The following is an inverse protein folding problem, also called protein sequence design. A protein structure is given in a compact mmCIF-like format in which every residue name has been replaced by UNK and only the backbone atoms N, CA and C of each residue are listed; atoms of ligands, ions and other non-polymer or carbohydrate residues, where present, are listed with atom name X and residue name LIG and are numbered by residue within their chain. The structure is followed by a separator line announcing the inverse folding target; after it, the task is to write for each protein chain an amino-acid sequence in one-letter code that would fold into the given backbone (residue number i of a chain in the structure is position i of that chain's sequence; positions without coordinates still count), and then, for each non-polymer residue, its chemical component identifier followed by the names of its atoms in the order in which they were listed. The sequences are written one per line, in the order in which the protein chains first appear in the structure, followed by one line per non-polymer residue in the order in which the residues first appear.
data_IF_362392064771
#
_entry.id   IF_362392064771
#
_cell.length_a   1.000
_cell.length_b   1.000
_cell.length_c   1.000
_cell.angle_alpha   90.00
_cell.angle_beta   90.00
_cell.angle_gamma   90.00
#
_symmetry.space_group_name_H-M   'P 1'
#
loop_
_entity.id
_entity.type
_entity.pdbx_description
1 polymer ?
#
# COMPACT_ATOMS: atom_id res chain seq x y z
N UNK A 1 26.91 33.64 13.02
CA UNK A 1 26.46 32.11 12.52
C UNK A 1 25.56 32.03 13.26
N UNK A 2 24.20 31.30 12.14
CA UNK A 2 22.65 31.24 12.19
C UNK A 2 22.64 29.86 11.99
N UNK A 3 21.80 29.80 13.56
CA UNK A 3 21.22 28.47 13.97
C UNK A 3 20.68 27.64 12.50
N UNK A 4 21.00 26.38 12.26
CA UNK A 4 20.34 25.64 11.47
C UNK A 4 18.66 25.90 11.13
N UNK A 5 18.20 25.10 9.88
CA UNK A 5 16.61 25.35 9.33
C UNK A 5 15.92 23.99 10.40
N UNK A 6 14.98 24.54 11.19
CA UNK A 6 14.40 24.23 12.01
C UNK A 6 12.91 23.20 10.87
N UNK A 7 12.37 22.31 11.56
CA UNK A 7 11.33 21.70 10.99
C UNK A 7 9.92 22.35 11.00
N UNK A 8 10.30 23.37 11.81
CA UNK A 8 8.68 24.13 11.88
C UNK A 8 9.20 25.05 10.91
N UNK A 9 10.74 26.04 10.93
CA UNK A 9 10.83 26.83 9.77
C UNK A 9 10.53 26.73 8.65
N UNK A 10 10.76 24.57 7.81
CA UNK A 10 10.34 24.69 6.73
C UNK A 10 8.83 24.37 6.85
N UNK A 11 8.27 23.82 7.15
CA UNK A 11 6.80 23.84 7.64
C UNK A 11 6.29 25.39 7.02
N UNK A 12 6.63 26.23 7.55
CA UNK A 12 5.86 27.12 7.52
C UNK A 12 6.11 28.21 6.23
N UNK A 13 7.57 27.38 5.82
CA UNK A 13 7.95 27.84 4.35
C UNK A 13 7.20 27.06 3.22
N UNK A 14 6.75 25.81 3.93
CA UNK A 14 5.71 25.20 2.68
C UNK A 14 4.49 25.32 2.79
N UNK A 15 3.36 26.07 4.38
CA UNK A 15 2.68 26.40 3.78
C UNK A 15 2.18 27.89 2.85
N UNK A 16 3.35 28.26 2.64
CA UNK A 16 2.89 29.60 1.83
C UNK A 16 3.54 28.60 0.22
N UNK A 17 3.85 27.65 -0.19
CA UNK A 17 3.98 26.52 -1.40
C UNK A 17 2.37 26.46 -2.22
N UNK A 18 2.79 26.97 -3.54
CA UNK A 18 1.32 26.71 -3.98
C UNK A 18 0.96 25.47 -4.26
N UNK A 19 2.43 24.11 -4.20
CA UNK A 19 2.48 23.21 -4.56
C UNK A 19 1.40 22.14 -3.39
N UNK A 20 2.26 22.37 -2.27
CA UNK A 20 1.69 22.22 -1.12
C UNK A 20 0.19 22.35 -0.68
N UNK A 21 -0.21 23.55 -1.32
CA UNK A 21 -1.63 23.83 -0.85
C UNK A 21 -2.53 22.81 -1.51
N UNK A 22 -2.62 22.61 -3.04
CA UNK A 22 -3.16 21.85 -4.05
C UNK A 22 -2.61 20.51 -3.13
N UNK A 23 -1.73 19.85 -2.70
CA UNK A 23 -1.24 18.59 -2.17
C UNK A 23 -2.13 18.18 -1.20
N UNK A 24 -2.21 19.36 -0.49
CA UNK A 24 -2.95 19.27 1.21
C UNK A 24 -4.32 18.94 0.82
N UNK A 25 -4.67 19.70 -0.51
CA UNK A 25 -6.25 19.68 -0.86
C UNK A 25 -6.73 18.43 -1.27
N UNK A 26 -5.55 17.11 -1.80
CA UNK A 26 -6.17 16.23 -2.26
C UNK A 26 -6.45 15.10 -1.62
N UNK A 27 -4.43 15.00 -0.40
CA UNK A 27 -4.55 13.85 0.89
C UNK A 27 -4.83 14.52 1.84
N UNK A 28 -5.44 15.84 2.43
CA UNK A 28 -5.71 16.48 3.54
C UNK A 28 -4.90 16.31 4.79
N UNK A 29 -4.96 15.73 6.20
CA UNK A 29 -4.14 15.70 7.29
C UNK A 29 -2.78 14.85 6.63
N UNK A 30 -2.68 14.54 5.46
CA UNK A 30 -1.65 13.33 4.91
C UNK A 30 -0.38 14.05 4.50
N UNK A 31 -0.99 15.83 3.80
CA UNK A 31 0.17 16.51 3.53
C UNK A 31 1.53 16.49 4.45
N UNK A 32 0.89 16.72 5.47
CA UNK A 32 1.61 17.35 6.78
C UNK A 32 2.47 16.16 7.54
N UNK A 33 1.80 15.04 7.40
CA UNK A 33 2.47 13.85 7.15
C UNK A 33 3.90 13.72 6.08
N UNK A 34 3.59 13.28 4.92
CA UNK A 34 4.39 14.07 4.12
C UNK A 34 5.34 14.64 3.93
N UNK A 35 5.34 15.76 4.02
CA UNK A 35 6.05 16.81 4.63
C UNK A 35 7.17 16.68 6.25
N UNK A 36 6.62 16.23 6.93
CA UNK A 36 7.66 15.74 8.06
C UNK A 36 8.65 14.54 7.61
N UNK A 37 7.73 13.81 7.01
CA UNK A 37 8.75 12.47 6.51
C UNK A 37 9.55 12.73 5.37
N UNK A 38 9.27 13.91 4.94
CA UNK A 38 10.41 14.32 3.88
C UNK A 38 11.74 15.47 4.17
N UNK A 39 11.28 16.22 5.25
CA UNK A 39 12.55 16.58 6.55
C UNK A 39 13.12 15.36 7.26
N UNK A 40 12.42 14.81 8.12
CA UNK A 40 13.19 13.48 8.10
C UNK A 40 14.10 13.01 7.34
N UNK A 41 13.99 12.49 6.32
CA UNK A 41 15.04 12.74 4.88
C UNK A 41 16.26 13.33 4.68
N UNK A 42 15.66 14.92 5.21
CA UNK A 42 17.17 15.74 5.25
C UNK A 42 17.92 15.15 6.19
N UNK A 43 18.56 14.92 6.27
CA UNK A 43 19.63 14.18 7.13
C UNK A 43 21.23 14.99 7.35
N UNK A 44 21.44 15.63 6.38
CA UNK A 44 22.42 16.41 6.52
C UNK A 44 22.33 17.90 6.36
N UNK A 45 21.51 18.73 6.92
CA UNK A 45 21.82 20.19 6.72
C UNK A 45 22.95 20.79 8.00
N UNK A 46 23.46 21.77 7.33
CA UNK A 46 24.97 22.77 7.98
C UNK A 46 24.05 22.84 9.55
N UNK A 47 24.88 22.46 10.40
CA UNK A 47 24.35 23.38 12.28
C UNK A 47 24.31 24.54 11.90
N UNK A 48 25.03 25.27 11.38
CA UNK A 48 25.53 26.56 10.88
C UNK A 48 25.61 27.53 9.68
N UNK A 49 24.79 28.52 9.58
CA UNK A 49 24.98 29.18 7.93
C UNK A 49 25.89 30.33 8.57
N UNK A 50 27.03 30.58 6.97
CA UNK A 50 27.42 32.08 7.11
C UNK A 50 26.88 33.09 7.37
N UNK A 51 25.40 33.42 6.82
CA UNK A 51 24.41 34.51 7.41
C UNK A 51 22.97 34.24 6.98
N UNK A 52 22.29 35.43 7.05
CA UNK A 52 20.47 35.10 7.06
C UNK A 52 20.15 34.31 6.00
N UNK A 53 20.77 35.00 4.57
CA UNK A 53 20.72 34.94 3.02
C UNK A 53 20.70 33.19 3.13
N UNK A 54 22.18 32.92 2.86
CA UNK A 54 22.19 31.62 2.98
C UNK A 54 21.53 30.48 3.75
N UNK A 55 20.80 30.94 4.47
CA UNK A 55 19.93 30.09 5.06
C UNK A 55 18.82 30.20 4.63
N UNK A 56 18.40 31.12 4.04
CA UNK A 56 16.82 31.24 3.55
C UNK A 56 16.78 30.87 2.08
N UNK A 57 18.34 30.69 1.55
CA UNK A 57 18.62 30.34 0.19
C UNK A 57 18.35 28.42 0.14
N UNK A 58 18.69 28.39 1.24
CA UNK A 58 18.93 26.62 1.34
C UNK A 58 17.55 26.30 1.60
N UNK A 59 16.81 26.90 2.51
CA UNK A 59 15.03 26.60 3.06
C UNK A 59 14.62 26.34 1.74
N UNK A 60 14.73 27.45 0.69
CA UNK A 60 13.66 27.69 -0.64
C UNK A 60 14.50 26.63 -1.63
N UNK A 61 15.47 26.26 -1.85
CA UNK A 61 15.99 25.13 -1.85
C UNK A 61 15.16 23.29 -1.44
N UNK A 62 15.10 23.32 0.01
CA UNK A 62 14.71 22.33 0.36
C UNK A 62 13.32 22.39 -0.19
N UNK A 63 12.11 23.49 -0.07
CA UNK A 63 10.93 23.52 -0.22
C UNK A 63 10.71 23.25 -1.40
N UNK A 64 11.64 24.25 -2.41
CA UNK A 64 11.61 23.60 -4.17
C UNK A 64 11.24 22.09 -4.19
N UNK A 65 12.50 21.12 -3.84
CA UNK A 65 12.47 19.80 -4.03
C UNK A 65 11.36 19.13 -3.17
N UNK A 66 10.48 19.48 -2.14
CA UNK A 66 9.56 18.84 -1.21
C UNK A 66 8.65 18.90 -2.57
N UNK A 67 8.56 20.53 -3.22
CA UNK A 67 7.10 20.96 -4.22
C UNK A 67 7.45 19.66 -5.37
N UNK A 68 8.83 20.03 -6.09
CA UNK A 68 8.86 18.70 -7.17
C UNK A 68 8.52 17.14 -6.77
N UNK A 69 8.61 16.74 -5.64
CA UNK A 69 7.98 15.50 -4.71
C UNK A 69 6.42 15.60 -5.10
N UNK A 70 5.95 16.48 -4.43
CA UNK A 70 4.62 16.61 -4.40
C UNK A 70 4.23 16.69 -5.55
N UNK A 71 4.43 17.22 -6.68
CA UNK A 71 3.92 17.45 -8.03
C UNK A 71 3.85 16.55 -8.70
N UNK A 72 4.77 15.34 -8.33
CA UNK A 72 4.88 14.22 -9.02
C UNK A 72 4.05 13.04 -8.36
N UNK A 73 3.96 12.76 -6.76
CA UNK A 73 3.01 12.23 -6.19
C UNK A 73 1.54 13.09 -6.64
N UNK A 74 0.87 14.02 -7.01
CA UNK A 74 -0.09 14.09 -7.25
C UNK A 74 -0.55 13.72 -8.85
N UNK A 75 0.24 14.04 -9.69
CA UNK A 75 0.49 13.12 -10.80
C UNK A 75 -0.04 11.47 -10.64
N UNK A 76 0.93 11.03 -10.40
CA UNK A 76 0.61 9.31 -9.66
C UNK A 76 -0.74 9.08 -9.23
N UNK A 77 -0.70 10.14 -8.05
CA UNK A 77 -2.52 9.69 -7.41
C UNK A 77 -3.61 9.75 -8.72
N UNK A 78 -3.53 10.83 -9.76
CA UNK A 78 -4.20 11.54 -10.68
C UNK A 78 -4.29 9.74 -11.13
N UNK A 79 -3.20 9.16 -11.77
CA UNK A 79 -3.42 7.89 -12.37
C UNK A 79 -3.91 7.12 -12.28
N UNK A 80 -3.36 6.71 -10.94
CA UNK A 80 -4.35 5.55 -9.54
C UNK A 80 -5.56 5.95 -9.81
N UNK A 81 -6.30 6.68 -9.30
CA UNK A 81 -7.35 7.51 -9.37
C UNK A 81 -8.34 7.51 -10.16
N UNK A 82 -8.15 7.62 -11.62
CA UNK A 82 -8.81 7.07 -12.73
C UNK A 82 -8.39 6.11 -13.18
N UNK A 83 -7.92 5.04 -12.87
CA UNK A 83 -7.92 3.61 -13.37
C UNK A 83 -8.68 2.69 -11.86
N UNK A 84 -8.51 3.37 -10.91
CA UNK A 84 -9.62 3.06 -9.48
C UNK A 84 -11.07 3.04 -10.18
N UNK A 85 -11.05 4.13 -10.44
CA UNK A 85 -12.83 4.94 -10.86
C UNK A 85 -12.93 3.71 -11.93
N UNK A 86 -12.35 3.91 -13.55
CA UNK A 86 -12.42 2.70 -14.38
C UNK A 86 -12.85 1.15 -13.62
N UNK A 87 -11.98 1.05 -12.84
CA UNK A 87 -11.88 -0.56 -12.00
C UNK A 87 -13.55 -0.88 -11.19
N UNK A 88 -13.92 0.22 -10.84
CA UNK A 88 -15.08 0.61 -9.96
C UNK A 88 -16.33 0.68 -10.94
N UNK A 89 -16.28 1.40 -11.51
CA UNK A 89 -16.95 1.33 -12.45
C UNK A 89 -17.69 -0.04 -13.21
N UNK A 90 -16.77 -0.48 -14.04
CA UNK A 90 -16.43 -1.86 -14.18
C UNK A 90 -17.59 -3.04 -13.06
N UNK A 91 -16.90 -2.92 -11.95
CA UNK A 91 -16.83 -3.69 -10.63
C UNK A 91 -18.88 -3.03 -10.44
N UNK A 92 -19.27 -2.17 -10.29
CA UNK A 92 -20.45 -1.31 -10.56
C UNK A 92 -21.80 -2.53 -11.28
N UNK A 93 -21.04 -2.22 -12.41
CA UNK A 93 -21.62 -2.63 -13.76
C UNK A 93 -22.23 -4.34 -13.62
N UNK A 94 -21.25 -5.30 -12.92
CA UNK A 94 -21.46 -6.70 -13.12
C UNK A 94 -20.03 -7.40 -13.65
N UNK A 95 -19.45 -6.55 -14.40
CA UNK A 95 -18.43 -6.57 -15.40
C UNK A 95 -17.23 -7.53 -15.37
N UNK A 96 -16.52 -7.07 -14.09
CA UNK A 96 -15.74 -8.42 -13.54
C UNK A 96 -15.81 -9.23 -13.47
N UNK A 97 -16.93 -9.76 -12.37
CA UNK A 97 -17.54 -11.12 -12.57
C UNK A 97 -16.99 -12.22 -13.93
N UNK A 98 -18.04 -11.47 -14.80
CA UNK A 98 -17.95 -12.12 -16.17
C UNK A 98 -16.99 -11.92 -17.00
N UNK A 99 -15.89 -11.19 -16.88
CA UNK A 99 -14.53 -11.04 -17.13
C UNK A 99 -14.03 -12.49 -16.69
N UNK A 100 -13.75 -12.27 -15.70
CA UNK A 100 -13.10 -13.46 -14.58
C UNK A 100 -13.48 -14.95 -15.05
N UNK A 101 -15.21 -14.92 -15.63
CA UNK A 101 -15.64 -16.51 -15.43
C UNK A 101 -15.14 -17.14 -17.15
N UNK A 102 -14.40 -16.01 -17.99
CA UNK A 102 -14.10 -16.51 -18.80
C UNK A 102 -13.13 -17.07 -18.97
N UNK A 103 -12.89 -18.68 -19.36
CA UNK A 103 -11.87 -19.51 -19.38
C UNK A 103 -10.33 -18.98 -19.42
N UNK A 104 -10.26 -18.28 -20.50
CA UNK A 104 -9.25 -17.74 -20.58
C UNK A 104 -8.17 -16.72 -19.40
N UNK A 105 -9.30 -16.09 -19.05
CA UNK A 105 -8.94 -15.36 -17.52
C UNK A 105 -8.57 -15.71 -16.26
N UNK A 106 -8.72 -16.91 -16.11
CA UNK A 106 -8.43 -18.19 -15.16
C UNK A 106 -7.46 -19.53 -15.04
N UNK A 107 -6.80 -19.85 -14.21
CA UNK A 107 -5.94 -20.61 -14.34
C UNK A 107 -6.66 -22.36 -13.87
N UNK A 108 -6.70 -23.37 -14.23
CA UNK A 108 -7.17 -24.32 -13.58
C UNK A 108 -5.94 -24.64 -12.77
N UNK A 109 -6.63 -25.63 -11.87
CA UNK A 109 -5.58 -25.75 -10.34
C UNK A 109 -4.46 -26.46 -10.24
N UNK A 110 -4.69 -27.27 -11.56
CA UNK A 110 -2.80 -28.08 -12.04
C UNK A 110 -2.20 -27.28 -12.03
N UNK A 111 -2.17 -25.71 -13.08
CA UNK A 111 -1.22 -24.53 -13.05
C UNK A 111 -0.53 -23.89 -12.09
N UNK A 112 -1.01 -24.12 -10.84
CA UNK A 112 -0.74 -23.17 -9.95
C UNK A 112 -0.70 -24.54 -8.53
N UNK A 113 0.09 -25.58 -8.99
CA UNK A 113 0.33 -26.99 -8.18
C UNK A 113 -0.91 -27.41 -7.43
N UNK A 114 -1.99 -27.04 -7.21
CA UNK A 114 -3.40 -27.41 -6.88
C UNK A 114 -3.92 -28.76 -7.08
N UNK A 115 -4.82 -29.55 -6.61
CA UNK A 115 -5.45 -30.33 -6.95
C UNK A 115 -7.06 -29.73 -7.04
N UNK A 116 -7.68 -30.40 -8.14
CA UNK A 116 -8.87 -29.99 -8.32
C UNK A 116 -9.83 -30.33 -6.85
N UNK A 117 -9.52 -31.45 -5.58
CA UNK A 117 -10.08 -31.91 -4.37
C UNK A 117 -9.41 -30.89 -3.44
N UNK A 118 -8.90 -30.35 -3.87
CA UNK A 118 -8.32 -29.35 -2.10
C UNK A 118 -9.15 -28.54 -1.74
N UNK A 119 -9.41 -28.06 -1.13
CA UNK A 119 -10.39 -26.65 -0.45
C UNK A 119 -9.67 -25.63 -0.75
N UNK A 120 -11.07 -24.70 -1.15
CA UNK A 120 -10.59 -23.30 -1.39
C UNK A 120 -9.94 -22.26 -1.01
N UNK A 121 -9.77 -21.99 0.42
CA UNK A 121 -8.49 -21.76 1.01
C UNK A 121 -7.25 -22.71 0.56
N UNK A 122 -6.73 -23.67 0.37
CA UNK A 122 -5.55 -24.05 -0.04
C UNK A 122 -5.05 -23.68 -1.45
N UNK A 123 -6.09 -23.98 -2.12
CA UNK A 123 -6.18 -23.14 -3.86
C UNK A 123 -5.55 -21.94 -3.75
N UNK A 124 -6.22 -21.15 -3.10
CA UNK A 124 -6.00 -19.46 -2.70
C UNK A 124 -4.72 -19.43 -2.70
N UNK A 125 -4.01 -20.22 -1.44
CA UNK A 125 -3.13 -20.08 -1.14
C UNK A 125 -1.43 -20.66 -2.34
N UNK A 126 -1.72 -21.91 -2.30
CA UNK A 126 -0.99 -22.22 -3.45
C UNK A 126 -1.25 -21.35 -4.74
N UNK A 127 -1.88 -20.88 -5.44
CA UNK A 127 -1.61 -19.67 -6.50
C UNK A 127 -1.56 -18.66 -5.77
N UNK A 128 -1.56 -18.12 -4.55
CA UNK A 128 -0.57 -17.00 -4.04
C UNK A 128 0.36 -16.82 -4.24
N UNK A 129 1.07 -18.07 -3.27
CA UNK A 129 2.69 -18.67 -3.57
C UNK A 129 3.18 -18.60 -5.07
N UNK A 130 2.64 -19.36 -5.80
CA UNK A 130 2.84 -19.42 -7.24
C UNK A 130 3.08 -17.96 -7.46
N UNK A 131 2.14 -17.22 -7.89
CA UNK A 131 1.49 -15.31 -8.73
C UNK A 131 2.90 -14.77 -7.60
N UNK A 132 3.47 -14.99 -6.52
CA UNK A 132 4.38 -14.01 -5.57
C UNK A 132 5.82 -14.73 -6.06
N UNK A 133 5.85 -15.78 -6.33
CA UNK A 133 7.11 -16.25 -6.58
C UNK A 133 7.93 -16.98 -5.39
N UNK A 134 6.89 -17.10 -5.00
CA UNK A 134 7.24 -17.64 -3.48
C UNK A 134 7.97 -19.42 -3.50
N UNK A 135 7.71 -19.98 -4.12
CA UNK A 135 8.07 -21.28 -4.36
C UNK A 135 9.46 -21.70 -5.12
N UNK A 136 9.99 -20.43 -5.95
CA UNK A 136 11.32 -20.31 -6.42
C UNK A 136 12.44 -19.67 -5.17
N UNK A 137 11.80 -18.79 -4.30
CA UNK A 137 12.49 -18.16 -3.25
C UNK A 137 13.12 -19.17 -2.02
N UNK A 138 14.08 -19.59 -2.73
CA UNK A 138 14.45 -20.99 -0.90
C UNK A 138 14.56 -19.92 0.29
N UNK A 139 14.40 -18.94 0.52
CA UNK A 139 14.71 -18.11 1.78
C UNK A 139 13.22 -17.53 2.10
N UNK A 140 11.99 -17.58 1.40
CA UNK A 140 10.69 -16.72 1.19
C UNK A 140 10.28 -17.88 3.20
N UNK A 141 10.30 -17.19 3.96
CA UNK A 141 9.51 -17.98 4.94
C UNK A 141 8.12 -18.33 5.51
N UNK A 142 7.47 -17.26 4.44
CA UNK A 142 6.22 -17.51 4.25
C UNK A 142 5.63 -19.04 3.64
N UNK A 143 4.89 -19.28 4.29
CA UNK A 143 4.26 -21.20 4.57
C UNK A 143 2.69 -20.89 3.44
N UNK A 144 2.33 -21.50 2.94
CA UNK A 144 1.16 -22.12 2.70
C UNK A 144 -0.11 -22.01 3.96
N UNK A 145 0.58 -22.20 5.04
CA UNK A 145 -0.14 -22.36 6.07
C UNK A 145 -0.26 -20.83 6.85
N UNK A 146 0.44 -20.00 6.32
CA UNK A 146 0.41 -18.99 7.05
C UNK A 146 -0.31 -18.23 6.12
N UNK A 147 -1.05 -18.41 4.73
CA UNK A 147 -1.60 -17.49 3.76
C UNK A 147 -2.98 -17.95 4.13
N UNK A 148 -3.22 -19.53 4.28
CA UNK A 148 -3.91 -20.46 4.20
C UNK A 148 -5.18 -19.30 6.00
N UNK A 149 -4.23 -19.61 7.12
CA UNK A 149 -4.63 -18.75 8.14
C UNK A 149 -5.17 -17.27 7.91
N UNK A 150 -3.95 -16.15 7.16
CA UNK A 150 -4.60 -15.05 6.71
C UNK A 150 -5.98 -15.05 6.10
N UNK A 151 -6.06 -15.70 4.85
CA UNK A 151 -7.28 -15.98 4.32
C UNK A 151 -8.83 -16.14 4.95
N UNK A 152 -8.56 -17.14 6.16
CA UNK A 152 -9.26 -17.39 7.28
C UNK A 152 -9.61 -16.78 7.86
N UNK A 153 -8.87 -15.79 8.49
CA UNK A 153 -9.08 -14.89 9.58
C UNK A 153 -9.97 -13.59 8.69
N UNK A 154 -10.16 -13.26 7.43
CA UNK A 154 -10.60 -12.46 6.60
C UNK A 154 -12.14 -13.27 6.47
N UNK A 155 -12.09 -14.37 6.47
CA UNK A 155 -13.80 -14.87 6.15
C UNK A 155 -14.58 -14.89 7.30
N UNK A 156 -13.55 -14.87 8.90
CA UNK A 156 -14.70 -14.79 10.08
C UNK A 156 -14.96 -13.53 10.32
N UNK A 157 -15.47 -12.53 9.38
CA UNK A 157 -16.51 -11.94 9.86
C UNK A 157 -15.81 -10.24 10.57
N UNK A 158 -14.76 -10.44 10.27
CA UNK A 158 -13.76 -9.14 10.52
C UNK A 158 -13.93 -7.86 9.40
N UNK A 159 -14.15 -6.53 9.74
CA UNK A 159 -13.97 -5.66 8.80
C UNK A 159 -13.31 -6.30 7.37
N UNK A 160 -13.59 -6.70 6.28
CA UNK A 160 -12.66 -6.75 4.74
C UNK A 160 -11.55 -5.91 5.00
N UNK A 161 -12.13 -4.28 5.03
CA UNK A 161 -11.46 -3.19 4.29
C UNK A 161 -11.16 -2.35 5.30
N UNK A 162 -10.21 -2.34 6.20
CA UNK A 162 -10.02 -2.13 7.63
C UNK A 162 -8.17 -2.18 7.42
N UNK A 163 -7.46 -1.11 8.48
CA UNK A 163 -6.43 -0.91 8.78
C UNK A 163 -5.55 -2.31 9.23
N UNK A 164 -6.95 -2.92 10.32
CA UNK A 164 -6.46 -3.85 10.92
C UNK A 164 -5.96 -5.16 9.95
N UNK A 165 -7.18 -4.79 9.58
CA UNK A 165 -6.83 -6.35 8.40
C UNK A 165 -5.96 -6.43 7.70
N UNK A 166 -5.42 -5.32 7.29
CA UNK A 166 -4.07 -5.49 6.03
C UNK A 166 -3.28 -5.22 7.22
N UNK A 167 -2.94 -4.89 8.12
CA UNK A 167 -1.79 -5.28 8.80
C UNK A 167 -1.64 -6.65 9.48
N UNK A 168 -2.88 -7.18 9.60
CA UNK A 168 -2.78 -8.55 9.71
C UNK A 168 -2.59 -9.42 9.22
N UNK A 169 -2.69 -9.21 7.79
CA UNK A 169 -2.40 -10.06 6.26
C UNK A 169 -0.93 -10.44 6.48
N UNK A 170 -0.66 -8.55 6.55
CA UNK A 170 1.25 -8.35 5.80
C UNK A 170 1.75 -8.95 7.06
N UNK A 171 1.10 -9.28 8.60
CA UNK A 171 2.18 -9.92 9.86
C UNK A 171 2.35 -11.02 9.53
N UNK A 172 1.84 -12.14 8.84
CA UNK A 172 1.22 -13.51 7.63
C UNK A 172 2.07 -13.43 6.66
N UNK A 173 2.09 -12.75 5.98
CA UNK A 173 2.68 -13.12 4.35
C UNK A 173 3.41 -12.35 3.82
N UNK A 174 3.66 -10.86 5.07
CA UNK A 174 5.22 -10.49 4.31
C UNK A 174 6.44 -10.71 5.29
N UNK A 175 7.76 -10.94 5.23
CA UNK A 175 8.33 -11.27 5.50
C UNK A 175 9.58 -10.17 5.38
N UNK A 176 9.64 -8.64 5.97
CA UNK A 176 10.59 -7.75 5.76
C UNK A 176 12.12 -8.58 5.82
N UNK A 177 13.07 -8.08 5.40
CA UNK A 177 14.65 -8.49 5.84
C UNK A 177 15.05 -8.61 7.13
N UNK A 178 15.43 -9.50 7.15
CA UNK A 178 15.55 -10.50 8.92
C UNK A 178 16.13 -8.97 9.64
N UNK A 179 15.48 -8.62 10.77
CA UNK A 179 16.51 -7.96 11.53
C UNK A 179 17.87 -8.68 11.84
N UNK A 180 18.66 -7.98 12.01
CA UNK A 180 20.20 -8.87 12.43
C UNK A 180 19.65 -8.55 13.94
N UNK A 181 20.15 -10.03 14.28
CA UNK A 181 20.31 -10.38 15.93
C UNK A 181 20.98 -9.14 16.76
N UNK A 182 21.34 -8.49 16.14
CA UNK A 182 21.93 -7.17 17.22
C UNK A 182 20.94 -6.23 16.95
N UNK A 183 20.41 -5.79 15.65
CA UNK A 183 19.13 -5.11 16.13
C UNK A 183 18.13 -5.40 16.50
N UNK A 184 17.51 -6.97 16.85
CA UNK A 184 16.75 -7.71 18.07
C UNK A 184 16.95 -6.87 19.54
N UNK A 185 18.72 -7.59 19.38
CA UNK A 185 18.87 -7.44 20.43
C UNK A 185 18.94 -5.64 21.20
N UNK A 186 18.97 -5.08 19.94
CA UNK A 186 18.93 -3.71 20.89
C UNK A 186 17.55 -3.16 21.32
N UNK A 187 16.52 -3.63 20.34
CA UNK A 187 15.52 -3.11 20.15
C UNK A 187 14.42 -3.58 21.90
N UNK A 188 15.01 -4.98 22.13
CA UNK A 188 14.79 -6.07 23.25
C UNK A 188 15.53 -5.07 24.55
N UNK A 189 16.88 -4.55 24.18
CA UNK A 189 17.09 -4.36 25.83
C UNK A 189 16.79 -2.62 25.70
N UNK A 190 16.32 -2.22 24.87
CA UNK A 190 15.47 -0.47 24.79
C UNK A 190 14.14 -0.81 25.40
N UNK A 191 13.39 -2.02 25.54
CA UNK A 191 12.14 -2.15 25.77
C UNK A 191 12.58 -2.92 27.42
N UNK A 192 13.59 -3.26 27.69
CA UNK A 192 13.89 -3.29 29.33
C UNK A 192 14.68 -1.84 29.87
N UNK A 193 14.91 -0.95 29.54
CA UNK A 193 15.79 -0.16 29.78
C UNK A 193 14.73 0.49 30.86
N UNK A 194 13.38 0.72 30.78
CA UNK A 194 12.30 1.23 31.83
C UNK A 194 12.05 0.75 33.03
N UNK A 195 12.86 -0.87 33.07
CA UNK A 195 12.37 -1.72 33.77
C UNK A 195 13.38 -2.27 34.75
N UNK A 196 14.45 -1.86 34.35
CA UNK A 196 16.26 -1.87 35.21
C UNK A 196 15.79 -0.60 36.03
N UNK A 197 16.52 -1.01 37.73
CA UNK A 197 15.73 0.06 38.82
C UNK A 197 17.25 0.88 38.86
N UNK A 198 17.00 2.96 38.62
CA UNK A 198 18.33 3.72 38.04
C UNK A 198 19.05 3.61 39.60
N UNK A 199 19.78 2.53 39.57
CA UNK A 199 21.26 3.03 40.47
C UNK A 199 21.48 4.16 40.66
N UNK A 200 21.18 4.80 41.48
CA UNK A 200 21.60 6.52 41.69
C UNK A 200 23.23 6.35 41.71
N UNK A 201 24.27 6.46 40.85
CA UNK A 201 25.33 6.91 40.87
C UNK A 201 25.60 8.09 40.90
N UNK A 202 26.30 8.66 41.97
CA UNK A 202 27.14 10.17 42.05
C UNK A 202 28.29 10.00 41.39
N UNK A 203 28.30 10.46 40.15
CA UNK A 203 29.66 10.82 39.71
C UNK A 203 29.54 11.47 38.38
N UNK A 204 30.36 12.75 38.45
CA UNK A 204 31.41 13.35 37.55
C UNK A 204 30.54 13.41 36.36
N UNK A 205 29.80 14.84 35.64
CA UNK A 205 29.99 15.49 34.33
C UNK A 205 30.81 14.77 33.49
N UNK A 206 29.67 13.33 32.66
CA UNK A 206 30.16 13.18 31.30
C UNK A 206 29.71 14.07 30.67
N UNK A 207 29.03 15.00 29.60
CA UNK A 207 28.05 15.94 28.90
C UNK A 207 27.65 15.31 28.14
N UNK A 208 26.36 14.52 28.55
CA UNK A 208 24.94 13.77 28.03
C UNK A 208 24.03 14.63 27.71
N UNK A 209 24.44 15.95 27.25
CA UNK A 209 23.75 16.83 26.11
C UNK A 209 23.39 16.90 25.11
N UNK A 210 23.70 15.39 24.31
CA UNK A 210 23.57 15.14 23.20
C UNK A 210 22.60 13.86 23.18
N UNK A 211 21.89 13.21 23.91
CA UNK A 211 21.14 11.92 24.07
C UNK A 211 20.01 12.91 24.14
N UNK A 212 19.46 13.26 22.88
CA UNK A 212 18.14 13.96 23.24
C UNK A 212 16.76 13.75 23.73
N UNK A 213 16.32 14.69 24.00
CA UNK A 213 14.48 14.46 24.85
C UNK A 213 14.04 13.77 24.49
N UNK A 214 12.99 12.98 25.37
CA UNK A 214 12.21 11.84 24.87
C UNK A 214 10.87 12.67 24.71
N UNK A 215 9.97 13.43 24.01
CA UNK A 215 9.23 13.80 23.11
C UNK A 215 8.47 12.21 23.43
N UNK A 216 7.18 11.90 23.94
CA UNK A 216 5.73 11.25 23.72
C UNK A 216 5.90 10.76 22.24
N UNK A 217 5.55 9.41 23.05
CA UNK A 217 4.47 8.09 21.79
C UNK A 217 4.35 8.43 20.64
N UNK A 218 5.32 8.12 19.71
CA UNK A 218 4.81 8.09 18.07
C UNK A 218 5.83 7.22 17.43
N UNK A 219 4.10 6.18 16.89
CA UNK A 219 4.81 4.97 15.92
C UNK A 219 6.48 4.37 16.04
N UNK A 220 6.15 3.25 16.67
CA UNK A 220 7.69 2.52 16.59
C UNK A 220 7.74 1.40 15.22
N UNK A 221 8.07 2.21 14.00
CA UNK A 221 7.86 1.54 12.96
C UNK A 221 8.95 0.42 12.60
N UNK A 222 7.69 -0.52 12.59
CA UNK A 222 8.06 -2.09 12.11
C UNK A 222 9.19 -1.70 10.57
N UNK A 223 9.69 -2.57 10.32
CA UNK A 223 10.36 -2.92 8.94
C UNK A 223 9.55 -2.72 7.37
N UNK A 224 8.49 -2.54 7.88
CA UNK A 224 7.11 -2.49 7.01
C UNK A 224 6.81 -1.06 6.25
N UNK A 225 7.58 -0.21 6.90
CA UNK A 225 7.18 1.08 6.04
C UNK A 225 8.16 2.43 5.88
N UNK A 226 9.49 1.82 5.29
CA UNK A 226 10.72 2.65 4.52
C UNK A 226 9.69 3.16 3.46
N UNK A 227 9.69 4.64 3.71
CA UNK A 227 8.91 5.43 2.83
C UNK A 227 9.74 5.78 1.81
N UNK A 228 9.14 5.26 0.98
CA UNK A 228 9.61 5.35 -0.60
C UNK A 228 8.53 5.92 -1.24
N UNK A 229 9.58 7.07 -1.75
CA UNK A 229 9.08 8.39 -2.89
C UNK A 229 8.31 8.22 -4.10
N UNK A 230 7.23 8.61 -4.48
CA UNK A 230 7.41 8.04 -6.01
C UNK A 230 8.42 8.99 -7.15
N UNK A 231 8.70 7.97 -7.76
CA UNK A 231 10.09 8.48 -9.00
C UNK A 231 9.20 8.37 -10.29
N UNK A 232 10.05 8.84 -11.30
CA UNK A 232 9.59 9.10 -12.45
C UNK A 232 9.93 7.31 -13.03
N UNK A 233 10.44 6.52 -12.51
CA UNK A 233 10.59 5.33 -13.72
C UNK A 233 9.68 4.32 -12.81
N UNK A 234 8.95 5.02 -11.59
CA UNK A 234 7.60 3.94 -11.42
C UNK A 234 6.37 4.28 -11.74
N UNK A 235 5.57 3.43 -11.94
CA UNK A 235 4.01 4.00 -12.16
C UNK A 235 3.57 4.09 -10.50
N UNK A 236 3.94 4.00 -9.58
CA UNK A 236 3.17 4.17 -8.53
C UNK A 236 3.39 5.02 -7.65
N UNK A 237 2.69 6.23 -6.98
CA UNK A 237 2.41 6.86 -6.54
C UNK A 237 3.26 6.69 -5.31
N UNK A 238 4.32 7.28 -4.29
CA UNK A 238 4.73 7.25 -2.90
C UNK A 238 4.23 6.22 -2.31
N UNK A 239 4.53 5.57 -1.10
CA UNK A 239 3.54 4.65 -0.03
C UNK A 239 2.99 5.31 0.77
N UNK A 240 3.05 6.61 1.14
CA UNK A 240 2.50 7.39 2.37
C UNK A 240 1.22 7.78 1.45
N UNK A 241 0.99 8.64 -0.09
CA UNK A 241 -0.28 8.94 -0.32
C UNK A 241 -0.50 7.73 -0.92
N UNK A 242 0.26 6.23 -1.00
CA UNK A 242 -0.42 5.51 -1.68
C UNK A 242 -1.03 4.18 -0.51
N UNK A 243 -1.07 4.44 0.86
CA UNK A 243 -1.99 4.36 2.24
C UNK A 243 -3.35 5.29 2.13
N UNK A 244 -2.22 6.48 2.11
CA UNK A 244 -3.91 7.45 2.44
C UNK A 244 -4.98 7.13 1.10
N UNK A 245 -4.51 7.15 -0.11
CA UNK A 245 -5.62 6.80 -1.03
C UNK A 245 -6.26 5.48 -0.62
N UNK A 246 -5.86 4.79 -0.68
CA UNK A 246 -6.16 3.14 -0.73
C UNK A 246 -7.37 3.20 0.92
N UNK A 247 -6.67 3.68 2.49
CA UNK A 247 -7.69 3.91 2.78
C UNK A 247 -9.34 4.91 3.13
N UNK A 248 -8.67 5.88 2.52
CA UNK A 248 -9.33 7.32 2.57
C UNK A 248 -10.17 6.98 1.13
N UNK A 249 -10.18 6.08 -0.40
CA UNK A 249 -10.76 6.16 -1.38
C UNK A 249 -11.17 4.60 -1.83
N UNK A 250 -10.12 3.96 -1.55
CA UNK A 250 -10.25 2.63 -2.27
C UNK A 250 -11.09 1.55 -1.55
N UNK A 251 -11.07 2.12 -0.31
CA UNK A 251 -11.84 0.91 0.67
C UNK A 251 -13.42 1.33 1.37
N UNK A 252 -13.73 2.40 1.09
CA UNK A 252 -14.58 3.01 1.20
C UNK A 252 -15.41 2.90 -0.12
N UNK A 253 -15.05 2.70 -0.97
CA UNK A 253 -15.55 2.25 -2.25
C UNK A 253 -15.40 0.65 -2.03
N UNK A 254 -14.86 -0.14 -1.95
CA UNK A 254 -15.19 -1.50 -1.68
C UNK A 254 -16.09 -1.86 -0.67
N UNK A 255 -16.21 -1.07 0.32
CA UNK A 255 -17.77 -0.75 1.48
C UNK A 255 -18.91 -0.21 0.25
N UNK A 256 -18.77 0.12 -0.67
CA UNK A 256 -20.12 0.44 -0.76
C UNK A 256 -20.32 -0.55 -2.11
N UNK A 257 -19.61 -1.43 -2.53
CA UNK A 257 -19.62 -2.65 -3.68
C UNK A 257 -20.16 -3.73 -2.66
N UNK A 258 -19.64 -3.77 -1.15
CA UNK A 258 -20.07 -4.88 -0.56
C UNK A 258 -21.74 -4.89 0.23
N UNK A 259 -22.20 -3.55 0.48
CA UNK A 259 -23.29 -2.96 0.37
C UNK A 259 -24.14 -3.24 -0.22
N UNK A 260 -24.02 -3.06 -1.84
CA UNK A 260 -25.02 -3.37 -3.18
C UNK A 260 -25.00 -4.36 -3.07
N UNK A 261 -24.28 -5.41 -2.85
CA UNK A 261 -25.00 -6.77 -3.27
C UNK A 261 -25.40 -7.47 -1.98
N UNK A 262 -25.23 -7.09 -1.23
CA UNK A 262 -25.77 -7.69 0.79
C UNK A 262 -27.52 -7.25 0.56
N UNK A 263 -27.87 -5.91 0.04
CA UNK A 263 -29.29 -5.75 -0.15
C UNK A 263 -29.87 -6.51 -1.44
N UNK A 264 -29.07 -7.15 -2.46
CA UNK A 264 -29.76 -7.55 -3.30
C UNK A 264 -30.20 -9.54 -2.87
N UNK A 265 -29.14 -9.74 -1.95
CA UNK A 265 -29.73 -11.27 -1.38
C UNK A 265 -30.82 -11.13 -0.49
N UNK A 266 -30.92 -9.95 0.10
CA UNK A 266 -32.30 -9.78 0.52
C UNK A 266 -33.74 -9.47 -0.14
N UNK A 267 -33.73 -9.25 -1.43
CA UNK A 267 -34.75 -8.64 -2.30
C UNK A 267 -34.84 -9.93 -3.74
N UNK A 268 -35.65 -10.69 -3.13
CA UNK A 268 -36.05 -12.00 -3.96
C UNK A 268 -36.71 -11.70 -5.38
N UNK A 269 -35.87 -10.67 -6.68
CA UNK A 269 -36.81 -10.64 -7.57
C UNK A 269 -35.52 -10.81 -8.79
N UNK A 270 -36.47 -11.48 -9.95
CA UNK A 270 -36.31 -11.92 -11.34
C UNK A 270 -34.95 -11.02 -11.93
N UNK A 271 -35.07 -10.01 -11.55
CA UNK A 271 -34.19 -8.57 -12.35
C UNK A 271 -32.56 -8.93 -12.67
N UNK A 272 -32.62 -9.46 -13.91
CA UNK A 272 -31.52 -9.30 -14.31
C UNK A 272 -30.16 -8.48 -14.24
N UNK A 273 -29.24 -9.57 -13.85
CA UNK A 273 -27.38 -9.41 -13.66
C UNK A 273 -27.01 -7.98 -14.25
N UNK A 274 -27.57 -7.43 -13.66
CA UNK A 274 -26.80 -5.64 -13.23
C UNK A 274 -26.45 -5.48 -12.29
N UNK A 275 -25.22 -5.42 -11.43
CA UNK A 275 -25.04 -5.31 -10.72
C UNK A 275 -23.72 -5.31 -9.69
N UNK A 276 -23.57 -5.23 -9.10
CA UNK A 276 -21.67 -5.71 -8.31
C UNK A 276 -22.20 -7.48 -7.80
N UNK A 277 -21.20 -8.38 -8.09
CA UNK A 277 -21.44 -9.47 -7.07
C UNK A 277 -19.75 -9.64 -6.26
N UNK A 278 -19.66 -10.50 -5.43
CA UNK A 278 -18.73 -10.72 -4.58
C UNK A 278 -17.46 -10.60 -5.19
N UNK A 279 -17.37 -11.88 -6.70
CA UNK A 279 -16.22 -11.77 -7.83
C UNK A 279 -15.88 -10.54 -8.43
N UNK A 280 -16.73 -9.60 -8.55
CA UNK A 280 -16.51 -7.97 -8.63
C UNK A 280 -15.54 -6.97 -7.80
N UNK A 281 -16.51 -7.47 -6.38
CA UNK A 281 -15.62 -7.03 -5.86
C UNK A 281 -14.27 -7.32 -5.10
N UNK A 282 -13.80 -8.40 -5.05
CA UNK A 282 -12.82 -9.34 -5.07
C UNK A 282 -11.90 -9.11 -6.25
N UNK A 283 -12.24 -8.97 -7.79
CA UNK A 283 -11.35 -7.95 -8.72
C UNK A 283 -11.42 -6.96 -8.43
N UNK A 284 -11.92 -5.82 -8.15
CA UNK A 284 -11.63 -4.20 -7.65
C UNK A 284 -10.74 -4.33 -6.38
N UNK A 285 -10.44 -5.11 -5.57
CA UNK A 285 -9.99 -4.77 -4.44
C UNK A 285 -8.34 -4.78 -4.93
N UNK A 286 -8.71 -6.24 -5.50
CA UNK A 286 -7.01 -6.88 -6.17
C UNK A 286 -6.27 -5.60 -7.16
N UNK A 287 -7.10 -5.35 -8.11
CA UNK A 287 -6.52 -4.13 -9.16
C UNK A 287 -6.43 -2.47 -8.17
N UNK A 288 -6.90 -2.55 -7.62
CA UNK A 288 -6.71 -1.09 -7.08
C UNK A 288 -6.31 -1.03 -5.91
N UNK A 289 -6.18 -2.61 -4.66
CA UNK A 289 -4.87 -2.07 -4.34
C UNK A 289 -3.48 -2.30 -4.68
N UNK A 290 -2.96 -3.14 -5.61
CA UNK A 290 -2.12 -3.14 -6.17
C UNK A 290 -1.92 -1.85 -6.68
N UNK A 291 -2.66 -1.10 -7.30
CA UNK A 291 -2.45 0.43 -7.87
C UNK A 291 -2.36 1.27 -6.84
N UNK A 292 -2.52 0.89 -6.17
CA UNK A 292 -2.24 2.24 -4.76
C UNK A 292 -0.81 2.51 -4.40
N UNK A 293 0.06 0.75 -4.62
CA UNK A 293 0.55 0.42 -4.26
C UNK A 293 1.36 0.75 -2.82
N UNK A 294 0.43 0.65 -1.47
CA UNK A 294 0.59 1.45 0.09
C UNK A 294 1.95 0.89 0.57
N UNK A 295 2.87 -0.02 0.36
CA UNK A 295 3.55 -1.02 0.84
C UNK A 295 4.65 -0.71 0.06
N UNK A 296 6.16 -0.40 1.17
CA UNK A 296 7.53 -0.56 -0.24
C UNK A 296 7.37 -2.36 -1.23
N UNK A 297 7.33 -2.95 -0.22
CA UNK A 297 6.94 -4.36 -1.23
C UNK A 297 5.69 -5.59 -0.35
N UNK A 298 5.43 -6.55 -1.16
CA UNK A 298 4.59 -7.39 -0.51
C UNK A 298 3.24 -6.77 -1.01
N UNK A 299 2.83 -5.90 -2.22
CA UNK A 299 1.60 -5.59 -2.36
C UNK A 299 1.22 -6.34 -3.06
N UNK A 300 1.25 -7.01 -4.60
CA UNK A 300 1.07 -8.42 -4.97
C UNK A 300 -0.03 -9.56 -4.14
N UNK A 301 1.20 -9.73 -3.12
CA UNK A 301 0.71 -10.85 -2.01
C UNK A 301 -0.32 -10.22 -1.26
N UNK A 302 -0.66 -9.29 -0.94
CA UNK A 302 -1.11 -8.39 0.13
C UNK A 302 -2.26 -8.60 -0.64
N UNK A 303 -2.80 -7.79 -2.02
CA UNK A 303 -3.35 -7.50 -2.84
C UNK A 303 -4.51 -9.28 -2.84
N UNK A 304 -3.65 -10.38 -3.32
CA UNK A 304 -4.27 -11.64 -3.59
C UNK A 304 -4.62 -12.27 -2.33
N UNK A 305 -4.08 -11.96 -1.68
CA UNK A 305 -4.81 -12.89 0.32
C UNK A 305 -5.98 -11.95 0.32
N UNK A 306 -6.15 -10.33 0.08
CA UNK A 306 -7.62 -9.92 0.24
C UNK A 306 -8.38 -10.12 -0.83
N UNK A 307 -8.24 -10.35 -1.96
CA UNK A 307 -8.94 -10.88 -3.18
C UNK A 307 -9.25 -12.29 -2.56
N UNK A 308 -8.72 -13.56 -2.10
CA UNK A 308 -9.36 -14.40 -2.09
C UNK A 308 -10.32 -15.20 -0.54
N UNK A 309 -9.95 -13.65 0.26
CA UNK A 309 -10.72 -13.43 1.72
C UNK A 309 -12.14 -13.01 1.10
N UNK A 310 -11.72 -12.36 0.31
CA UNK A 310 -13.48 -11.52 -0.35
C UNK A 310 -14.03 -12.92 -0.83
N UNK A 311 -13.78 -13.24 -1.98
CA UNK A 311 -14.15 -14.50 -2.46
C UNK A 311 -15.09 -15.48 -1.26
N UNK A 312 -13.88 -15.77 -0.42
CA UNK A 312 -14.22 -17.39 0.92
C UNK A 312 -14.98 -16.65 1.60
N UNK A 313 -15.56 -15.16 2.33
CA UNK A 313 -15.96 -14.18 3.50
C UNK A 313 -17.12 -14.42 2.59
N UNK A 314 -17.10 -14.26 1.20
CA UNK A 314 -19.22 -14.83 0.62
C UNK A 314 -18.91 -15.66 -0.14
N UNK A 315 -19.08 -17.13 0.81
CA UNK A 315 -19.36 -18.33 0.10
C UNK A 315 -19.17 -18.74 -1.36
N UNK A 316 -17.99 -17.68 -1.99
CA UNK A 316 -18.15 -17.85 -3.42
C UNK A 316 -16.64 -18.72 -3.84
N UNK A 317 -16.34 -20.05 -4.62
CA UNK A 317 -15.36 -20.81 -4.83
C UNK A 317 -14.83 -19.60 -5.40
N UNK A 318 -13.28 -20.34 -4.92
CA UNK A 318 -11.98 -19.78 -5.54
C UNK A 318 -11.76 -20.17 -6.75
N UNK A 319 -11.44 -18.51 -7.48
CA UNK A 319 -11.09 -18.58 -9.08
C UNK A 319 -9.70 -18.10 -8.96
N UNK A 320 -8.66 -18.52 -9.32
CA UNK A 320 -7.28 -18.28 -9.57
C UNK A 320 -7.50 -17.12 -11.13
N UNK A 321 -7.61 -15.59 -10.83
CA UNK A 321 -7.09 -15.05 -12.17
C UNK A 321 -5.55 -15.38 -12.56
N UNK A 322 -5.95 -15.21 -14.13
CA UNK A 322 -4.34 -15.22 -14.96
C UNK A 322 -3.40 -14.04 -14.46
N UNK A 323 -2.25 -14.00 -15.16
CA UNK A 323 -0.94 -12.54 -14.63
C UNK A 323 -2.13 -11.50 -15.40
N UNK A 324 -2.34 -12.19 -16.86
CA UNK A 324 -2.62 -10.68 -17.83
C UNK A 324 -4.00 -10.83 -17.38
N UNK A 325 -4.90 -11.17 -16.81
CA UNK A 325 -6.23 -10.47 -15.94
C UNK A 325 -5.81 -9.67 -14.98
N UNK A 326 -4.73 -10.00 -14.07
CA UNK A 326 -4.44 -9.46 -12.72
C UNK A 326 -3.82 -7.86 -13.33
N UNK A 327 -2.91 -7.88 -14.41
CA UNK A 327 -2.69 -6.94 -15.10
C UNK A 327 -3.41 -5.46 -15.59
N UNK A 328 -4.73 -6.24 -16.29
CA UNK A 328 -5.59 -5.77 -16.90
C UNK A 328 -6.16 -4.55 -15.46
N UNK A 329 -6.92 -5.86 -14.01
CA UNK A 329 -7.44 -5.19 -13.39
C UNK A 329 -6.34 -3.57 -12.57
N UNK A 330 -4.78 -4.01 -12.46
CA UNK A 330 -4.25 -3.25 -11.74
C UNK A 330 -3.89 -1.93 -12.95
N UNK A 331 -3.56 -2.42 -14.28
CA UNK A 331 -3.60 -1.55 -15.07
C UNK A 331 -1.77 -0.72 -15.31
N UNK A 332 -1.26 -1.52 -14.17
CA UNK A 332 -0.36 -1.25 -14.40
C UNK A 332 1.03 -1.75 -15.89
N UNK A 333 1.14 -0.96 -17.15
CA UNK A 333 2.02 -1.80 -17.97
C UNK A 333 3.10 -1.34 -17.38
N UNK A 334 4.30 -2.31 -17.47
CA UNK A 334 5.64 -2.31 -16.80
C UNK A 334 6.09 -2.39 -18.31
N UNK A 335 6.86 -0.47 -18.75
CA UNK A 335 7.32 -0.02 -19.61
C UNK A 335 8.28 -0.72 -20.67
N UNK A 336 8.44 -1.75 -20.71
CA UNK A 336 8.81 -2.76 -22.00
C UNK A 336 8.16 -4.17 -21.86
N UNK A 337 6.92 -3.55 -22.87
CA UNK A 337 6.11 -5.02 -24.02
C UNK A 337 6.98 -4.13 -25.02
N UNK A 338 7.80 -5.37 -25.43
CA UNK A 338 9.05 -5.70 -26.89
C UNK A 338 7.66 -5.15 -28.05
N UNK A 339 8.51 -4.43 -28.61
CA UNK A 339 7.71 -2.82 -29.51
C UNK A 339 7.40 -4.34 -30.92
N UNK A 340 7.76 -5.13 -30.57
CA UNK A 340 7.54 -6.13 -31.75
C UNK A 340 6.00 -6.89 -31.87
N UNK A 341 5.22 -6.98 -30.55
CA UNK A 341 3.92 -7.08 -30.24
C UNK A 341 2.91 -6.05 -31.47
N UNK A 342 2.01 -5.86 -32.07
CA UNK A 342 1.50 -4.51 -32.45
C UNK A 342 0.63 -4.31 -31.03
N UNK A 343 0.54 -3.04 -31.01
CA UNK A 343 0.21 -2.47 -29.99
C UNK A 343 -1.73 -2.59 -29.76
N UNK A 344 -1.76 -3.36 -29.01
CA UNK A 344 -3.49 -3.19 -29.17
C UNK A 344 -3.97 -2.32 -28.63
N UNK A 345 -4.33 -1.16 -29.68
CA UNK A 345 -5.16 -0.40 -29.28
C UNK A 345 -6.11 0.24 -29.14
N UNK A 346 -6.45 -0.71 -28.78
CA UNK A 346 -8.28 -1.00 -28.92
C UNK A 346 -8.26 -0.05 -27.25
N UNK A 347 -8.22 -0.04 -26.44
CA UNK A 347 -8.67 0.31 -25.20
C UNK A 347 -7.96 2.06 -24.71
N UNK A 348 -8.58 2.72 -25.63
CA UNK A 348 -8.73 3.87 -25.25
C UNK A 348 -10.08 4.36 -24.44
N UNK A 349 -9.60 4.69 -23.09
CA UNK A 349 -10.41 5.19 -22.10
C UNK A 349 -10.74 6.28 -21.92
N UNK A 350 -10.61 7.09 -23.58
CA UNK A 350 -10.76 8.60 -23.36
C UNK A 350 -11.39 9.32 -24.42
N UNK A 351 -12.20 8.36 -25.39
CA UNK A 351 -12.81 9.29 -26.25
C UNK A 351 -14.35 8.45 -26.19
N UNK A 352 -15.22 9.24 -25.84
CA UNK A 352 -16.71 9.27 -25.81
C UNK A 352 -16.98 10.45 -24.77
N UNK A 353 -18.09 11.45 -25.16
CA UNK A 353 -18.20 12.68 -25.03
C UNK A 353 -18.82 12.04 -23.40
#
# INVERSE_FOLDING_TARGET
MIRKITETEFLNALLGDRHFAVYARNVGPYANYFARAFWKDKTTLPATFEDAQAKKDKLREIVKEASKKMVLEQSKLGTVRGQMMGIFGKALNGTLGKELSHPSNHMAPGAYQANANDHDAIKAAKWIMYASGSLEHLNCPVTEHDIVVAIRHISTGIPLFSAETVKYIRKKTYFGPKQSNLNWGLAKLKKLRPRLPQRRTDYTHINMDEIGDVHEARYSTFPDSAVRWAAKEHPYPGTISGRYFLYNSVFPKAVTLGCQFAARATTDTDFRWRGATPQDLACFALGSFIATHPFKDGNGRTARVLYAGVLLAHREPFVAPTAGMEQRLHGLTTVEMDTRLPPSRNFDFFNTI
#
